data_IF_863443320828
#
_entry.id   IF_863443320828
#
_cell.length_a   1.000
_cell.length_b   1.000
_cell.length_c   1.000
_cell.angle_alpha   90.00
_cell.angle_beta   90.00
_cell.angle_gamma   90.00
#
_symmetry.space_group_name_H-M   'P 1'
#
loop_
_entity.id
_entity.type
_entity.pdbx_description
1 polymer ?
#
# COMPACT_ATOMS: atom_id res chain seq x y z
N UNK A 1 -35.21 30.88 -19.17
CA UNK A 1 -34.06 31.25 -19.97
C UNK A 1 -33.65 32.74 -20.31
N UNK A 2 -32.75 32.62 -19.93
CA UNK A 2 -31.13 32.62 -20.91
C UNK A 2 -30.12 32.12 -19.92
N UNK A 3 -29.09 31.34 -20.21
CA UNK A 3 -28.62 29.84 -20.07
C UNK A 3 -27.17 30.41 -19.71
N UNK A 4 -26.39 30.25 -18.42
CA UNK A 4 -25.05 29.87 -18.76
C UNK A 4 -24.61 29.90 -17.44
N UNK A 5 -24.16 28.50 -16.78
CA UNK A 5 -23.42 27.53 -17.37
C UNK A 5 -22.21 27.89 -16.41
N UNK A 6 -22.08 27.00 -15.21
CA UNK A 6 -21.10 27.02 -14.73
C UNK A 6 -19.63 26.76 -15.07
N UNK A 7 -18.51 27.23 -14.70
CA UNK A 7 -17.99 26.59 -13.29
C UNK A 7 -16.59 27.61 -12.60
N UNK A 8 -17.10 27.20 -10.97
CA UNK A 8 -16.07 27.70 -10.22
C UNK A 8 -14.81 26.93 -10.78
N UNK A 9 -13.70 27.90 -10.96
CA UNK A 9 -12.35 27.54 -10.97
C UNK A 9 -12.00 27.85 -10.06
N UNK A 10 -12.12 26.86 -8.75
CA UNK A 10 -11.21 26.58 -7.75
C UNK A 10 -11.65 25.18 -7.55
N UNK A 11 -10.30 24.76 -8.04
CA UNK A 11 -9.86 23.26 -7.98
C UNK A 11 -8.62 22.74 -8.81
N UNK A 12 -7.87 23.78 -8.47
CA UNK A 12 -6.07 23.14 -8.78
C UNK A 12 -6.13 21.72 -7.91
N UNK A 13 -6.56 21.00 -9.22
CA UNK A 13 -5.79 19.48 -8.73
C UNK A 13 -4.37 19.54 -8.58
N UNK A 14 -3.89 19.43 -7.19
CA UNK A 14 -2.44 19.20 -7.08
C UNK A 14 -2.30 17.70 -7.94
N UNK A 15 -2.21 17.57 -8.89
CA UNK A 15 -2.05 16.62 -9.58
C UNK A 15 -0.55 17.13 -9.22
N UNK A 16 -0.04 16.23 -8.03
CA UNK A 16 2.04 15.80 -8.04
C UNK A 16 1.44 14.45 -9.04
N UNK A 17 1.59 15.13 -10.54
CA UNK A 17 2.75 14.38 -10.85
C UNK A 17 3.84 13.97 -10.43
N UNK A 18 4.11 12.89 -9.66
CA UNK A 18 5.26 12.39 -9.26
C UNK A 18 5.81 11.15 -10.51
N UNK A 19 6.47 11.85 -11.59
CA UNK A 19 6.65 10.91 -12.95
C UNK A 19 7.37 9.50 -12.39
N UNK A 20 8.60 10.14 -11.51
CA UNK A 20 9.48 9.38 -10.84
C UNK A 20 8.88 8.07 -9.55
N UNK A 21 7.66 7.77 -9.63
CA UNK A 21 7.01 7.31 -8.03
C UNK A 21 5.37 5.80 -8.66
N UNK A 22 5.54 6.35 -10.36
CA UNK A 22 4.63 5.07 -10.78
C UNK A 22 5.43 4.46 -11.60
N UNK A 23 5.80 2.74 -10.36
CA UNK A 23 6.86 1.98 -10.65
C UNK A 23 6.31 1.28 -11.90
N UNK A 24 4.98 1.75 -12.48
CA UNK A 24 4.84 0.35 -13.78
C UNK A 24 5.10 1.00 -15.26
N UNK A 25 6.22 1.16 -15.34
CA UNK A 25 6.89 1.94 -16.77
C UNK A 25 8.54 1.73 -16.16
N UNK A 26 8.75 0.36 -17.09
CA UNK A 26 10.22 -0.17 -17.61
C UNK A 26 10.70 0.99 -18.08
N UNK A 27 12.01 1.40 -17.83
CA UNK A 27 12.63 2.12 -18.74
C UNK A 27 12.77 1.65 -20.19
N UNK A 28 12.88 2.75 -20.98
CA UNK A 28 13.40 2.35 -22.42
C UNK A 28 14.67 1.27 -22.44
N UNK A 29 14.60 0.00 -22.95
CA UNK A 29 15.69 -1.37 -23.27
C UNK A 29 16.00 -1.95 -22.14
N UNK A 30 14.95 -1.92 -20.76
CA UNK A 30 14.44 -2.73 -19.97
C UNK A 30 14.31 -4.73 -20.65
N UNK A 31 14.90 -5.51 -20.40
CA UNK A 31 14.27 -6.69 -20.14
C UNK A 31 12.83 -7.35 -19.43
N UNK A 32 11.84 -7.81 -20.09
CA UNK A 32 10.72 -8.22 -19.65
C UNK A 32 11.42 -10.01 -18.36
N UNK A 33 10.76 -9.64 -17.46
CA UNK A 33 11.42 -11.11 -16.57
C UNK A 33 11.28 -12.45 -17.05
N UNK A 34 10.55 -12.48 -18.20
CA UNK A 34 10.83 -13.76 -19.33
C UNK A 34 11.83 -13.94 -20.02
N UNK A 35 12.39 -12.98 -20.15
CA UNK A 35 13.62 -12.76 -20.91
C UNK A 35 15.25 -12.71 -20.61
N UNK A 36 15.42 -12.70 -18.93
CA UNK A 36 16.40 -12.68 -17.81
C UNK A 36 17.15 -13.76 -17.89
N UNK A 37 18.05 -14.12 -17.86
CA UNK A 37 18.56 -15.64 -17.47
C UNK A 37 18.41 -15.98 -16.63
N UNK A 38 18.93 -16.87 -15.70
CA UNK A 38 19.54 -17.11 -14.49
C UNK A 38 20.69 -16.66 -13.98
N UNK A 39 21.83 -16.46 -14.86
CA UNK A 39 23.16 -15.49 -14.34
C UNK A 39 22.98 -14.30 -14.62
N UNK A 40 21.83 -13.45 -15.43
CA UNK A 40 21.60 -12.05 -15.39
C UNK A 40 20.71 -11.55 -13.38
N UNK A 41 20.79 -10.61 -13.25
CA UNK A 41 20.26 -9.91 -12.24
C UNK A 41 18.99 -8.81 -13.01
N UNK A 42 17.94 -9.28 -12.57
CA UNK A 42 16.64 -8.37 -12.47
C UNK A 42 16.46 -6.81 -12.79
N UNK A 43 18.05 -6.67 -11.27
CA UNK A 43 18.13 -5.10 -11.15
C UNK A 43 18.96 -4.51 -11.71
N UNK A 44 19.95 -5.36 -12.69
CA UNK A 44 20.58 -4.95 -13.48
C UNK A 44 19.50 -3.53 -14.67
N UNK A 45 18.16 -4.25 -15.08
CA UNK A 45 17.42 -3.65 -15.86
C UNK A 45 16.69 -2.96 -15.48
N UNK A 46 16.41 -2.73 -13.91
CA UNK A 46 15.82 -2.17 -13.08
C UNK A 46 16.29 -0.73 -12.90
N UNK A 47 15.02 0.72 -12.73
CA UNK A 47 15.09 1.85 -11.68
C UNK A 47 15.49 1.71 -10.36
N UNK A 48 15.77 0.67 -9.90
CA UNK A 48 15.70 0.69 -8.47
C UNK A 48 14.47 0.91 -7.37
N UNK A 49 13.23 0.20 -7.87
CA UNK A 49 11.63 0.52 -7.61
C UNK A 49 12.27 0.12 -5.71
N UNK A 50 12.91 -0.96 -5.25
CA UNK A 50 12.78 -1.01 -4.19
C UNK A 50 14.00 0.36 -3.25
N UNK A 51 14.46 0.80 -3.93
CA UNK A 51 15.60 1.73 -3.06
C UNK A 51 14.96 3.66 -3.09
N UNK A 52 13.21 2.92 -3.83
CA UNK A 52 12.39 4.49 -3.87
C UNK A 52 11.22 4.32 -2.86
N UNK A 53 11.11 3.25 -2.04
CA UNK A 53 9.87 3.30 -1.38
C UNK A 53 10.21 2.86 -0.03
N UNK A 54 9.56 2.61 1.57
CA UNK A 54 9.85 1.67 1.98
C UNK A 54 8.59 0.96 2.53
N UNK A 55 8.07 0.41 3.06
CA UNK A 55 6.83 -0.59 3.92
C UNK A 55 7.05 -0.73 5.38
N UNK A 56 6.09 -0.24 6.03
CA UNK A 56 6.05 -0.38 8.06
C UNK A 56 4.96 -0.97 7.76
N UNK A 57 5.09 -2.22 8.73
CA UNK A 57 3.59 -2.92 9.18
C UNK A 57 2.86 -1.96 9.97
N UNK A 58 1.85 -1.46 9.88
CA UNK A 58 0.45 -0.99 10.60
C UNK A 58 -0.43 -1.89 11.28
N UNK A 59 -0.50 -1.22 12.83
CA UNK A 59 -1.50 -1.93 13.42
C UNK A 59 -2.78 -2.10 12.85
N UNK A 60 -3.91 -3.05 12.90
CA UNK A 60 -4.95 -2.81 12.71
C UNK A 60 -6.30 -2.08 13.40
N UNK A 61 -6.70 -0.87 12.63
CA UNK A 61 -7.52 0.03 12.99
C UNK A 61 -8.41 -0.73 13.74
N UNK A 62 -8.98 -0.39 14.95
CA UNK A 62 -10.37 -0.93 16.08
C UNK A 62 -11.16 0.60 16.17
N UNK A 63 -11.08 1.81 15.90
CA UNK A 63 -11.00 2.75 16.36
C UNK A 63 -11.21 4.06 15.71
N UNK A 64 -12.15 5.15 15.56
CA UNK A 64 -12.54 6.49 15.04
C UNK A 64 -10.94 6.98 15.12
N UNK A 65 -10.54 7.30 16.25
CA UNK A 65 -9.34 7.67 16.24
C UNK A 65 -8.03 7.07 15.61
N UNK A 66 -7.77 5.80 15.49
CA UNK A 66 -6.99 4.77 14.68
C UNK A 66 -6.91 5.16 12.85
N UNK A 67 -8.20 5.49 12.51
CA UNK A 67 -8.64 5.93 11.19
C UNK A 67 -8.30 7.38 10.60
N UNK A 68 -8.09 7.99 12.10
CA UNK A 68 -8.07 9.41 11.70
C UNK A 68 -6.12 9.68 11.92
N UNK A 69 -6.05 9.10 12.25
CA UNK A 69 -4.02 8.40 12.86
C UNK A 69 -3.54 8.34 10.93
N UNK A 70 -4.61 7.49 10.85
CA UNK A 70 -4.32 6.69 9.29
C UNK A 70 -4.45 7.63 8.18
N UNK A 71 -5.62 8.23 8.25
CA UNK A 71 -6.06 10.19 7.59
C UNK A 71 -4.76 10.71 7.52
N UNK A 72 -4.56 11.21 9.00
CA UNK A 72 -2.73 12.52 8.99
C UNK A 72 -1.86 11.47 8.40
N UNK A 73 -1.89 10.44 8.34
CA UNK A 73 -0.71 9.61 7.13
C UNK A 73 -0.32 10.43 6.14
N UNK A 74 -1.75 9.75 5.48
CA UNK A 74 -2.10 9.73 4.27
C UNK A 74 -2.12 11.50 3.44
N UNK A 75 -2.09 12.43 4.79
CA UNK A 75 -2.51 13.86 4.67
C UNK A 75 -1.12 14.59 4.15
N UNK A 76 0.49 14.29 4.38
CA UNK A 76 1.55 13.88 4.30
C UNK A 76 1.97 13.81 2.77
N UNK A 77 1.66 13.44 1.70
CA UNK A 77 1.13 13.11 0.35
C UNK A 77 3.11 12.45 0.50
N UNK A 78 2.95 11.75 -0.90
CA UNK A 78 4.28 10.60 -0.99
C UNK A 78 4.23 9.21 0.28
N UNK A 79 2.81 8.83 0.79
CA UNK A 79 2.66 7.78 1.36
C UNK A 79 1.06 6.77 1.14
N UNK A 80 0.82 5.74 0.77
CA UNK A 80 -0.05 5.02 1.17
C UNK A 80 -0.46 3.94 1.77
N UNK A 81 -1.21 3.61 2.37
CA UNK A 81 -1.65 2.24 2.78
C UNK A 81 -2.47 1.46 2.06
N UNK A 82 -2.22 0.40 2.32
CA UNK A 82 -2.46 -1.00 1.51
C UNK A 82 -2.67 -2.12 2.67
N UNK A 83 -3.59 -2.91 2.02
CA UNK A 83 -4.02 -4.15 3.02
C UNK A 83 -4.31 -5.26 2.28
N UNK A 84 -3.70 -6.25 2.65
CA UNK A 84 -3.60 -7.67 2.19
C UNK A 84 -4.25 -8.89 2.97
N UNK A 85 -4.88 -9.80 2.45
CA UNK A 85 -4.84 -11.00 3.42
C UNK A 85 -3.72 -11.86 3.23
N UNK A 86 -3.20 -12.32 4.71
CA UNK A 86 -2.22 -13.18 4.60
C UNK A 86 -2.91 -14.51 5.39
N UNK A 87 -2.88 -15.78 4.93
CA UNK A 87 -3.03 -16.91 5.46
C UNK A 87 -2.12 -17.84 6.13
N UNK A 88 -2.31 -18.28 7.01
CA UNK A 88 -0.91 -19.11 8.02
C UNK A 88 -1.73 -20.06 8.83
N UNK A 89 -1.60 -21.37 8.65
CA UNK A 89 -2.18 -22.21 9.41
C UNK A 89 -3.74 -22.53 8.97
N UNK A 90 -4.08 -22.06 8.10
CA UNK A 90 -5.57 -22.15 7.58
C UNK A 90 -6.31 -21.10 8.40
N UNK A 91 -5.52 -20.00 8.96
CA UNK A 91 -6.19 -18.92 9.66
C UNK A 91 -5.74 -17.92 8.92
N UNK A 92 -6.84 -16.43 8.26
CA UNK A 92 -6.40 -15.45 7.26
C UNK A 92 -6.79 -14.23 8.58
N UNK A 93 -5.90 -13.56 7.86
CA UNK A 93 -5.57 -12.35 8.56
C UNK A 93 -5.07 -10.68 7.69
N UNK A 94 -6.22 -9.88 8.02
CA UNK A 94 -5.41 -8.73 7.08
C UNK A 94 -3.83 -8.16 7.54
N UNK A 95 -3.62 -8.14 6.98
CA UNK A 95 -2.32 -7.21 7.22
C UNK A 95 -2.33 -5.43 6.89
N UNK A 96 -2.03 -4.55 7.44
CA UNK A 96 -1.94 -3.64 7.16
C UNK A 96 -0.44 -2.49 6.91
N UNK A 97 -0.79 -1.98 6.15
CA UNK A 97 0.64 -1.41 5.66
C UNK A 97 0.70 -0.15 5.33
N UNK A 98 2.17 0.46 5.84
CA UNK A 98 2.14 2.02 5.20
C UNK A 98 3.52 1.96 4.40
N UNK A 99 3.04 2.92 3.30
CA UNK A 99 3.93 2.77 2.27
C UNK A 99 4.23 4.29 1.82
N UNK A 100 5.59 4.61 2.27
CA UNK A 100 6.56 5.98 2.34
C UNK A 100 7.28 5.58 1.13
N UNK A 101 7.03 6.81 -0.03
CA UNK A 101 8.05 6.97 -1.09
C UNK A 101 8.55 7.53 -1.17
N UNK A 102 9.56 7.34 -1.02
CA UNK A 102 11.02 8.39 -0.59
C UNK A 102 12.34 8.04 -1.40
N UNK A 103 13.39 8.59 -1.42
CA UNK A 103 14.04 7.88 -2.19
C UNK A 103 15.69 7.65 -1.27
N UNK A 104 15.96 6.26 -1.10
CA UNK A 104 17.19 6.00 -0.32
C UNK A 104 18.27 7.09 -1.26
N UNK A 105 19.11 7.28 0.47
CA UNK A 105 20.39 8.16 0.00
C UNK A 105 21.21 7.22 -0.66
N UNK A 106 21.82 5.86 -0.61
CA UNK A 106 22.74 5.19 -1.36
C UNK A 106 22.22 5.08 -2.70
N UNK A 107 20.96 5.03 -3.08
CA UNK A 107 20.84 4.80 -4.69
C UNK A 107 21.79 5.73 -5.47
N UNK A 108 22.32 5.15 -6.63
CA UNK A 108 23.28 5.64 -7.18
C UNK A 108 22.44 6.26 -8.96
N UNK A 109 22.80 7.11 -9.84
CA UNK A 109 22.49 7.23 -10.89
C UNK A 109 22.43 6.21 -11.34
N UNK A 110 22.95 5.33 -12.03
CA UNK A 110 22.62 4.02 -12.35
C UNK A 110 21.75 3.34 -11.93
N UNK A 111 21.11 3.48 -10.80
CA UNK A 111 20.03 2.34 -10.31
C UNK A 111 20.31 1.90 -9.03
N UNK A 112 22.37 1.10 -9.33
CA UNK A 112 22.73 0.46 -8.34
C UNK A 112 22.51 0.80 -7.03
N UNK A 113 23.14 0.21 -6.14
CA UNK A 113 23.16 0.38 -4.79
C UNK A 113 24.62 0.61 -3.82
N UNK A 114 24.80 2.21 -3.80
CA UNK A 114 26.24 2.45 -3.41
C UNK A 114 27.27 1.74 -2.16
N UNK A 115 26.13 0.86 -1.24
CA UNK A 115 26.95 0.12 0.10
C UNK A 115 26.22 -1.69 -0.33
N UNK A 116 26.48 -1.90 -1.49
CA UNK A 116 25.41 -3.48 -1.75
C UNK A 116 25.78 -4.17 -0.78
N UNK A 117 26.93 -4.63 -0.48
CA UNK A 117 27.45 -5.72 0.25
C UNK A 117 27.37 -5.48 1.41
N UNK A 118 27.07 -4.06 2.18
CA UNK A 118 27.10 -3.11 3.73
C UNK A 118 25.62 -3.31 3.65
N UNK A 119 24.83 -3.51 2.98
CA UNK A 119 22.96 -3.51 2.78
C UNK A 119 22.61 -4.09 4.13
N UNK A 120 21.14 -2.82 4.63
CA UNK A 120 20.70 -3.63 5.60
C UNK A 120 20.19 -5.02 5.68
N UNK A 121 19.99 -5.49 6.85
CA UNK A 121 19.01 -6.82 6.91
C UNK A 121 17.75 -6.89 5.82
N UNK A 122 17.14 -6.00 5.85
CA UNK A 122 15.60 -6.17 4.99
C UNK A 122 16.03 -6.07 4.28
N UNK A 123 17.01 -5.08 3.21
CA UNK A 123 17.58 -4.81 1.82
C UNK A 123 18.38 -6.79 2.00
N UNK A 124 18.94 -7.62 2.39
CA UNK A 124 19.43 -9.13 2.13
C UNK A 124 18.15 -10.10 1.96
N UNK A 125 17.17 -9.76 3.00
CA UNK A 125 16.04 -10.66 2.80
C UNK A 125 15.34 -10.40 1.76
N UNK A 126 15.27 -9.35 0.78
CA UNK A 126 14.70 -9.03 -0.35
C UNK A 126 14.77 -10.36 -1.18
N UNK A 127 13.45 -10.64 -2.04
CA UNK A 127 13.74 -12.14 -3.28
C UNK A 127 13.21 -11.85 -4.10
N UNK A 128 14.62 -11.66 -5.54
CA UNK A 128 14.14 -11.04 -6.71
C UNK A 128 12.69 -11.90 -7.49
N UNK A 129 12.39 -13.43 -6.76
CA UNK A 129 11.39 -13.92 -6.88
C UNK A 129 9.70 -13.31 -6.99
N UNK A 130 9.85 -12.54 -5.95
CA UNK A 130 8.69 -11.81 -5.34
C UNK A 130 8.69 -10.66 -5.47
N UNK A 131 9.58 -9.89 -6.93
CA UNK A 131 10.02 -8.65 -6.82
C UNK A 131 8.84 -7.91 -8.00
N UNK A 132 8.51 -7.24 -7.49
CA UNK A 132 7.51 -6.30 -8.64
C UNK A 132 7.97 -5.06 -9.34
N UNK A 133 9.56 -5.86 -10.52
CA UNK A 133 9.85 -5.31 -10.91
C UNK A 133 9.42 -4.70 -12.40
N UNK A 134 8.37 -5.68 -12.91
CA UNK A 134 7.67 -5.99 -14.35
C UNK A 134 6.11 -6.22 -14.09
N UNK A 135 5.90 -6.34 -12.81
CA UNK A 135 4.53 -6.30 -12.49
C UNK A 135 3.91 -5.05 -11.43
N UNK A 136 2.35 -4.83 -11.91
CA UNK A 136 1.50 -3.97 -11.48
C UNK A 136 1.33 -4.07 -10.54
N UNK A 137 1.30 -2.95 -8.80
CA UNK A 137 1.02 -3.05 -7.93
C UNK A 137 -0.55 -3.32 -7.57
N UNK A 138 -0.58 -4.50 -7.28
CA UNK A 138 -2.48 -4.76 -7.19
C UNK A 138 -2.38 -5.28 -5.53
N UNK A 139 -3.39 -5.06 -4.98
CA UNK A 139 -3.82 -4.88 -3.33
C UNK A 139 -5.20 -4.89 -3.82
N UNK A 140 -5.48 -6.09 -2.66
CA UNK A 140 -7.23 -6.29 -2.16
C UNK A 140 -8.03 -4.88 -1.80
N UNK A 141 -7.15 -3.93 -0.90
CA UNK A 141 -7.61 -2.32 -0.59
C UNK A 141 -5.93 -1.71 -0.57
N UNK A 142 -6.33 -0.80 -1.51
CA UNK A 142 -5.51 0.90 -1.16
C UNK A 142 -5.92 2.02 -1.26
N UNK A 143 -5.25 2.45 -0.25
CA UNK A 143 -5.75 4.33 0.25
C UNK A 143 -4.64 5.44 -0.16
N UNK A 144 -4.59 5.80 -1.23
CA UNK A 144 -3.79 7.08 -1.21
C UNK A 144 -4.26 8.66 -1.03
N UNK A 145 -5.64 8.83 -0.47
CA UNK A 145 -5.85 9.94 -0.05
C UNK A 145 -6.60 10.00 1.41
N UNK A 146 -6.80 10.81 2.13
CA UNK A 146 -7.51 11.86 3.11
C UNK A 146 -8.70 10.23 3.25
N UNK A 147 -9.17 11.43 2.28
CA UNK A 147 -11.04 11.27 1.95
C UNK A 147 -11.21 9.37 1.66
N UNK A 148 -10.18 8.70 1.05
CA UNK A 148 -10.53 7.38 1.02
C UNK A 148 -10.55 6.56 2.01
N UNK A 149 -9.59 6.32 2.86
CA UNK A 149 -9.52 5.86 4.59
C UNK A 149 -10.51 6.06 4.96
N UNK A 150 -10.74 7.27 5.00
CA UNK A 150 -11.91 8.08 6.27
C UNK A 150 -13.27 7.20 6.09
N UNK A 151 -13.38 7.79 4.44
CA UNK A 151 -14.78 6.28 3.70
C UNK A 151 -14.88 5.26 4.04
N UNK A 152 -13.46 3.98 3.73
CA UNK A 152 -13.41 2.82 4.40
C UNK A 152 -13.71 3.00 5.71
N UNK A 153 -12.97 3.70 6.76
CA UNK A 153 -12.76 3.43 8.29
C UNK A 153 -14.95 3.13 8.93
N UNK A 154 -15.44 4.19 8.48
CA UNK A 154 -16.68 4.55 8.39
C UNK A 154 -17.26 3.07 8.12
N UNK A 155 -17.28 2.67 6.99
CA UNK A 155 -18.23 1.11 6.84
C UNK A 155 -17.51 -0.02 7.88
N UNK A 156 -16.33 0.14 7.57
CA UNK A 156 -15.06 -0.67 8.54
C UNK A 156 -15.94 -1.13 9.78
N UNK A 157 -15.72 0.26 10.67
CA UNK A 157 -16.49 0.04 11.70
C UNK A 157 -17.68 -0.06 11.85
N UNK A 158 -18.91 0.49 11.03
CA UNK A 158 -19.98 0.00 11.21
C UNK A 158 -20.31 -1.70 10.82
N UNK A 159 -19.68 -2.26 10.16
CA UNK A 159 -19.61 -3.94 10.39
C UNK A 159 -19.07 -4.60 11.15
N UNK A 160 -17.92 -3.75 11.67
CA UNK A 160 -17.34 -4.83 13.09
C UNK A 160 -18.25 -4.54 14.20
N UNK A 161 -18.65 -3.01 14.19
CA UNK A 161 -19.84 -3.09 15.58
C UNK A 161 -21.07 -4.03 15.18
N UNK A 162 -21.55 -4.47 13.79
CA UNK A 162 -22.74 -4.81 13.24
C UNK A 162 -22.39 -6.72 13.87
N UNK A 163 -21.04 -7.03 13.15
CA UNK A 163 -20.37 -8.41 14.04
C UNK A 163 -20.59 -8.74 15.41
N UNK A 164 -19.74 -7.68 15.69
CA UNK A 164 -19.69 -8.14 17.68
C UNK A 164 -21.36 -7.92 17.78
N UNK A 165 -22.16 -7.03 17.76
CA UNK A 165 -23.84 -6.96 18.14
C UNK A 165 -23.96 -8.73 17.88
N UNK A 166 -24.49 -9.22 16.88
CA UNK A 166 -24.53 -10.41 16.38
C UNK A 166 -24.23 -11.58 17.30
N UNK A 167 -22.60 -11.49 17.36
CA UNK A 167 -22.13 -12.72 17.95
C UNK A 167 -22.45 -12.53 19.61
N UNK A 168 -22.59 -11.17 20.42
CA UNK A 168 -22.92 -11.01 21.36
C UNK A 168 -24.50 -11.50 21.57
N UNK A 169 -25.50 -11.55 20.37
CA UNK A 169 -26.81 -11.95 20.55
C UNK A 169 -26.76 -13.44 20.39
N UNK A 170 -26.13 -14.39 19.59
CA UNK A 170 -25.78 -15.60 19.28
C UNK A 170 -25.62 -16.49 21.07
N UNK A 171 -24.43 -15.64 21.57
CA UNK A 171 -24.16 -16.01 23.04
C UNK A 171 -25.13 -16.23 23.85
N UNK A 172 -25.93 -14.93 23.95
CA UNK A 172 -27.00 -15.07 24.72
C UNK A 172 -28.41 -15.92 24.25
N UNK A 173 -28.03 -15.84 23.47
CA UNK A 173 -29.12 -17.37 22.90
C UNK A 173 -29.30 -18.50 23.30
N UNK A 174 -27.50 -18.95 23.10
CA UNK A 174 -26.90 -20.55 23.56
C UNK A 174 -27.24 -20.55 25.11
N UNK A 175 -26.78 -19.67 25.72
CA UNK A 175 -26.96 -19.58 27.05
C UNK A 175 -28.28 -19.71 27.74
N UNK A 176 -28.96 -19.12 26.86
CA UNK A 176 -30.76 -19.36 27.59
C UNK A 176 -31.17 -21.09 26.98
N UNK A 177 -30.66 -21.19 25.91
CA UNK A 177 -31.10 -22.67 25.37
C UNK A 177 -30.37 -23.83 26.41
N UNK A 178 -28.91 -23.27 27.17
CA UNK A 178 -28.46 -24.22 27.92
C UNK A 178 -29.22 -24.41 29.58
N UNK A 179 -30.09 -23.55 29.86
CA UNK A 179 -30.58 -23.45 30.99
C UNK A 179 -32.07 -23.84 31.10
#
# INVERSE_FOLDING_TARGET
MDPSGKKSETGKRFAVELPVLRPDLLPPGSKHRDEITPDESICDFCVGKCCRYFTVPLKTPRTRADFDELRWYLAHQQTMIFVETETTNGKSRKRWNLVVWTRCEYLKSDHGCAIYEDRPGVCRDYKADTCEYDSPWVFEESFETPESIRAYGERFLAEAREARRTRAEAKTSAAKKRS
#
